data_IF_857380860208
#
_entry.id   IF_857380860208
#
_cell.length_a   1.000
_cell.length_b   1.000
_cell.length_c   1.000
_cell.angle_alpha   90.00
_cell.angle_beta   90.00
_cell.angle_gamma   90.00
#
_symmetry.space_group_name_H-M   'P 1'
#
loop_
_entity.id
_entity.type
_entity.pdbx_description
1 polymer ?
#
# COMPACT_ATOMS: atom_id res chain seq x y z
N UNK A 1 -5.88 8.74 5.33
CA UNK A 1 -5.95 9.31 3.92
C UNK A 1 -4.44 8.69 3.12
N UNK A 2 -4.75 8.93 1.99
CA UNK A 2 -3.91 8.01 1.19
C UNK A 2 -3.91 9.51 -0.21
N UNK A 3 -2.81 9.56 -0.35
CA UNK A 3 -2.47 10.95 -1.90
C UNK A 3 -1.76 9.98 -2.95
N UNK A 4 -2.40 9.52 -3.72
CA UNK A 4 -1.92 9.02 -4.98
C UNK A 4 -1.96 9.70 -6.04
N UNK A 5 -0.52 9.82 -6.74
CA UNK A 5 -0.23 10.37 -8.44
C UNK A 5 -1.62 9.47 -9.09
N UNK A 6 -2.05 10.79 -10.15
CA UNK A 6 -2.92 10.33 -10.90
C UNK A 6 -2.49 9.27 -11.86
N UNK A 7 -1.43 9.17 -12.46
CA UNK A 7 -1.07 8.55 -13.36
C UNK A 7 -0.47 6.80 -12.95
N UNK A 8 -0.25 6.33 -11.45
CA UNK A 8 -0.62 5.17 -10.76
C UNK A 8 -1.65 4.32 -11.18
N UNK A 9 -1.72 3.35 -12.12
CA UNK A 9 -2.52 2.00 -11.88
C UNK A 9 -2.75 1.58 -10.43
N UNK A 10 -2.78 1.82 -9.59
CA UNK A 10 -3.07 1.72 -8.12
C UNK A 10 -4.52 2.62 -8.13
N UNK A 11 -4.78 3.53 -8.93
CA UNK A 11 -5.71 3.90 -8.91
C UNK A 11 -7.25 3.59 -9.02
N UNK A 12 -7.09 2.94 -10.60
CA UNK A 12 -8.11 2.16 -11.45
C UNK A 12 -8.36 1.13 -10.21
N UNK A 13 -7.57 0.13 -9.78
CA UNK A 13 -7.58 -0.53 -8.73
C UNK A 13 -8.53 -0.51 -7.50
N UNK A 14 -8.39 0.75 -6.87
CA UNK A 14 -9.06 1.60 -6.16
C UNK A 14 -10.09 1.74 -6.01
N UNK A 15 -10.80 2.56 -7.73
CA UNK A 15 -12.03 3.26 -8.26
C UNK A 15 -12.86 1.82 -8.19
N UNK A 16 -12.55 0.93 -9.02
CA UNK A 16 -12.61 -0.46 -8.79
C UNK A 16 -13.66 -1.31 -7.66
N UNK A 17 -12.70 -1.01 -6.67
CA UNK A 17 -12.90 -1.74 -5.45
C UNK A 17 -13.35 -1.25 -4.14
N UNK A 18 -12.95 -0.31 -4.15
CA UNK A 18 -13.72 0.81 -3.15
C UNK A 18 -12.85 0.64 -1.81
N UNK A 19 -11.75 -0.51 -2.50
CA UNK A 19 -10.69 -0.61 -0.95
C UNK A 19 -9.08 -0.35 -1.25
N UNK A 20 -8.35 -0.01 0.02
CA UNK A 20 -7.07 0.55 0.07
C UNK A 20 -6.45 -0.30 0.99
N UNK A 21 -5.77 -1.43 1.33
CA UNK A 21 -4.61 -2.05 1.32
C UNK A 21 -3.16 -1.80 2.13
N UNK A 22 -3.23 -1.23 3.36
CA UNK A 22 -2.35 -0.81 3.68
C UNK A 22 -1.29 -2.11 4.19
N UNK A 23 -0.29 -2.67 3.54
CA UNK A 23 1.25 -3.30 4.30
C UNK A 23 2.13 -2.73 5.14
N UNK A 24 2.41 -2.54 6.01
CA UNK A 24 3.34 -2.09 6.62
C UNK A 24 4.87 -2.92 6.69
N UNK A 25 5.55 -2.75 6.12
CA UNK A 25 6.69 -3.19 6.17
C UNK A 25 8.44 -3.55 6.88
N UNK A 26 8.62 -4.06 7.47
CA UNK A 26 9.88 -4.26 8.42
C UNK A 26 10.69 -3.54 7.81
N UNK A 27 12.02 -2.52 8.40
CA UNK A 27 13.15 -2.43 8.11
C UNK A 27 13.88 -3.01 7.33
N UNK A 28 13.88 -4.69 7.73
CA UNK A 28 14.54 -5.57 7.10
C UNK A 28 13.96 -6.02 5.61
N UNK A 29 13.19 -5.51 5.20
CA UNK A 29 11.77 -6.48 4.24
C UNK A 29 11.72 -5.52 2.83
N UNK A 30 13.26 -5.05 2.47
CA UNK A 30 13.23 -4.14 1.54
C UNK A 30 13.52 -4.83 -0.09
N UNK A 31 13.54 -6.21 0.05
CA UNK A 31 13.32 -7.14 -0.78
C UNK A 31 11.53 -7.38 -1.15
N UNK A 32 10.56 -7.09 0.04
CA UNK A 32 9.04 -7.09 -0.61
C UNK A 32 8.87 -5.98 -1.53
N UNK A 33 9.58 -4.57 -1.47
CA UNK A 33 9.33 -3.39 -1.50
C UNK A 33 9.52 -3.02 -2.99
N UNK A 34 10.64 -3.99 -3.61
CA UNK A 34 11.51 -4.02 -4.76
C UNK A 34 10.19 -4.27 -5.66
N UNK A 35 9.60 -5.17 -6.00
CA UNK A 35 8.62 -5.36 -7.62
C UNK A 35 7.77 -4.24 -7.24
N UNK A 36 7.43 -3.43 -6.40
CA UNK A 36 6.54 -2.39 -6.41
C UNK A 36 7.19 -0.76 -6.57
N UNK A 37 8.51 -0.68 -7.03
CA UNK A 37 9.26 0.13 -7.28
C UNK A 37 9.47 0.22 -8.62
N UNK A 38 9.35 -0.95 -9.47
CA UNK A 38 10.06 -1.21 -10.91
C UNK A 38 8.96 -0.80 -11.66
N UNK A 39 8.76 0.41 -12.55
CA UNK A 39 7.77 0.61 -13.20
C UNK A 39 7.22 -0.01 -14.14
N UNK A 40 7.89 -0.74 -15.06
CA UNK A 40 7.44 -1.96 -15.67
C UNK A 40 7.11 -3.32 -15.01
N UNK A 41 6.72 -3.43 -13.82
CA UNK A 41 6.50 -4.50 -13.22
C UNK A 41 4.66 -5.02 -13.36
N UNK A 42 4.02 -5.55 -14.07
CA UNK A 42 2.52 -5.43 -14.68
C UNK A 42 1.97 -6.04 -13.21
N UNK A 43 3.25 -6.96 -12.80
CA UNK A 43 2.20 -7.67 -11.70
C UNK A 43 3.37 -8.07 -10.26
N UNK A 44 3.16 -6.64 -9.35
CA UNK A 44 4.42 -6.36 -8.51
C UNK A 44 4.16 -7.62 -7.41
N UNK A 45 2.84 -8.30 -7.34
CA UNK A 45 2.52 -9.24 -6.35
C UNK A 45 2.91 -10.77 -6.61
N UNK A 46 3.61 -10.86 -7.73
CA UNK A 46 3.53 -11.82 -8.74
C UNK A 46 5.48 -12.67 -7.52
N UNK A 47 5.16 -14.19 -7.02
CA UNK A 47 5.84 -14.07 -6.25
C UNK A 47 6.46 -13.87 -4.78
N UNK A 48 5.28 -12.67 -4.81
CA UNK A 48 5.17 -12.60 -3.36
C UNK A 48 3.64 -13.72 -2.39
N UNK A 49 3.70 -13.83 -1.46
CA UNK A 49 3.36 -14.72 -0.17
C UNK A 49 1.88 -13.55 -0.10
N UNK A 50 0.91 -14.14 -0.32
CA UNK A 50 -0.25 -13.09 0.11
C UNK A 50 -1.25 -13.87 0.66
N UNK A 51 -1.99 -13.62 2.09
CA UNK A 51 -3.52 -14.23 2.98
C UNK A 51 -4.36 -14.05 2.13
N UNK A 52 -5.10 -14.74 2.33
CA UNK A 52 -6.67 -14.80 1.81
C UNK A 52 -7.43 -13.88 2.86
N UNK A 53 -8.11 -13.23 2.41
CA UNK A 53 -8.82 -12.07 3.80
C UNK A 53 -10.70 -11.80 3.10
N UNK A 54 -11.63 -11.53 3.09
CA UNK A 54 -12.76 -11.16 3.27
C UNK A 54 -12.96 -10.19 2.49
N UNK A 55 -12.32 -9.31 1.83
CA UNK A 55 -12.15 -8.50 1.32
C UNK A 55 -11.24 -8.67 0.42
N UNK A 56 -11.04 -9.53 -0.60
CA UNK A 56 -9.93 -9.92 -1.31
C UNK A 56 -8.91 -8.73 -1.81
N UNK A 57 -8.40 -8.13 -0.64
CA UNK A 57 -7.52 -6.96 -0.83
C UNK A 57 -6.03 -7.62 -0.54
N UNK A 58 -5.03 -7.53 -1.47
CA UNK A 58 -3.47 -8.00 -1.25
C UNK A 58 -3.19 -7.96 -0.03
N UNK A 59 -2.83 -8.60 0.52
CA UNK A 59 -2.11 -9.05 2.41
C UNK A 59 -0.96 -9.52 2.15
N UNK A 60 0.39 -8.82 2.46
CA UNK A 60 1.68 -9.80 2.66
C UNK A 60 1.57 -10.68 3.63
N UNK A 61 1.98 -11.88 3.50
CA UNK A 61 1.82 -12.54 4.54
C UNK A 61 3.54 -12.40 5.42
N UNK A 62 4.42 -12.12 4.98
CA UNK A 62 5.45 -11.39 5.83
C UNK A 62 5.30 -9.83 6.14
N UNK A 63 4.79 -8.62 5.33
CA UNK A 63 3.87 -7.51 6.07
C UNK A 63 4.13 -7.31 7.89
N UNK A 64 4.55 -6.15 8.30
CA UNK A 64 5.19 -6.20 10.06
C UNK A 64 3.63 -6.31 9.90
N UNK A 65 2.72 -5.35 9.66
CA UNK A 65 1.04 -5.14 10.29
C UNK A 65 0.56 -5.26 8.67
N UNK A 66 -1.02 -5.26 8.77
CA UNK A 66 -2.10 -4.90 7.41
C UNK A 66 -3.29 -4.42 8.08
N UNK A 67 -3.22 -3.24 7.44
CA UNK A 67 -4.73 -2.56 7.59
C UNK A 67 -5.68 -2.60 6.07
N UNK A 68 -7.05 -3.43 6.27
CA UNK A 68 -8.08 -2.89 5.36
C UNK A 68 -8.93 -1.66 5.48
N UNK A 69 -8.81 -0.72 4.21
CA UNK A 69 -9.50 0.40 4.14
C UNK A 69 -10.71 0.32 3.35
N UNK A 70 -11.88 0.87 3.94
CA UNK A 70 -12.49 1.19 3.00
C UNK A 70 -12.79 2.27 2.12
N UNK A 71 -12.66 2.81 1.35
CA UNK A 71 -13.05 4.55 0.27
C UNK A 71 -14.15 5.04 1.07
N UNK A 72 -14.32 6.05 1.62
CA UNK A 72 -15.60 7.11 1.84
C UNK A 72 -15.22 7.86 0.92
N UNK A 73 -14.57 8.96 0.65
CA UNK A 73 -14.62 9.90 -0.02
C UNK A 73 -12.86 9.98 -1.34
N UNK A 74 -12.90 11.19 -1.93
CA UNK A 74 -11.95 11.65 -2.40
C UNK A 74 -11.60 12.86 -2.51
N UNK A 75 -10.78 13.69 -2.73
CA UNK A 75 -9.96 14.58 -3.34
C UNK A 75 -9.59 15.27 -4.24
N UNK A 76 -9.85 15.91 -5.81
CA UNK A 76 -8.84 15.59 -6.68
C UNK A 76 -8.03 16.74 -6.55
N UNK A 77 -6.61 16.92 -6.68
CA UNK A 77 -5.78 18.10 -6.54
C UNK A 77 -4.96 17.87 -7.58
N UNK A 78 -5.13 18.38 -8.69
CA UNK A 78 -3.93 19.11 -9.47
C UNK A 78 -3.08 17.41 -9.96
N UNK A 79 -2.10 16.66 -9.42
CA UNK A 79 -1.92 15.52 -10.45
C UNK A 79 -2.18 14.73 -9.33
N UNK A 80 -2.24 14.85 -8.70
CA UNK A 80 -2.77 13.67 -7.22
C UNK A 80 -4.01 13.17 -6.78
N UNK A 81 -4.60 12.60 -6.64
CA UNK A 81 -5.76 12.09 -5.83
C UNK A 81 -5.88 11.81 -4.60
N UNK A 82 -6.12 12.40 -3.49
CA UNK A 82 -6.28 12.29 -1.95
C UNK A 82 -7.74 11.29 -1.59
N UNK A 83 -7.20 10.38 -1.24
CA UNK A 83 -8.51 9.71 -0.53
C UNK A 83 -8.68 9.08 0.79
N UNK A 84 -9.94 9.64 0.96
CA UNK A 84 -10.13 9.32 2.07
C UNK A 84 -10.79 7.84 2.72
N UNK A 85 -10.51 7.15 3.70
CA UNK A 85 -10.90 5.81 3.91
C UNK A 85 -11.04 5.56 5.55
N UNK A 86 -11.89 4.73 5.63
CA UNK A 86 -12.05 3.91 6.94
C UNK A 86 -11.24 2.60 7.41
N UNK A 87 -10.52 2.87 8.49
CA UNK A 87 -10.13 1.56 8.60
C UNK A 87 -10.93 0.29 9.07
N UNK A 88 -11.52 -0.95 8.73
CA UNK A 88 -12.23 -1.82 8.93
C UNK A 88 -11.49 -3.05 9.60
N UNK A 89 -10.71 -3.11 8.96
CA UNK A 89 -9.79 -4.15 9.96
C UNK A 89 -8.61 -4.28 9.79
N UNK A 90 -7.67 -4.84 10.89
CA UNK A 90 -6.36 -4.88 10.77
C UNK A 90 -5.43 -6.31 11.70
N UNK A 91 -4.19 -6.31 10.85
CA UNK A 91 -3.71 -7.22 12.27
C UNK A 91 -2.53 -6.58 11.96
N UNK A 92 -1.69 -7.24 13.46
CA UNK A 92 -0.08 -6.84 13.90
C UNK A 92 0.40 -8.09 14.01
N UNK A 93 1.61 -8.46 12.76
CA UNK A 93 1.99 -10.19 12.91
C UNK A 93 3.13 -9.86 13.86
N UNK A 94 3.48 -9.08 13.95
CA UNK A 94 4.85 -8.87 14.24
C UNK A 94 5.20 -7.52 15.22
N UNK A 95 4.92 -7.12 16.53
CA UNK A 95 5.20 -6.49 17.41
C UNK A 95 6.64 -6.20 18.09
N UNK A 96 7.78 -7.10 17.54
CA UNK A 96 8.70 -6.89 17.96
C UNK A 96 9.78 -6.39 17.00
N UNK A 97 9.39 -6.35 15.61
CA UNK A 97 10.13 -5.57 14.53
C UNK A 97 9.66 -4.25 14.23
N UNK A 98 10.43 -3.47 13.66
CA UNK A 98 10.93 -1.77 13.81
C UNK A 98 10.47 -1.63 11.99
N UNK A 99 9.38 -0.85 11.98
CA UNK A 99 9.14 -0.35 10.76
C UNK A 99 9.93 0.11 9.62
N UNK A 100 9.42 0.08 8.56
CA UNK A 100 10.51 0.29 7.24
C UNK A 100 10.12 2.15 7.34
N UNK A 101 11.57 3.04 7.52
CA UNK A 101 11.36 4.80 7.49
C UNK A 101 12.01 4.61 6.25
N UNK A 102 11.26 5.79 5.15
CA UNK A 102 11.94 5.87 4.28
C UNK A 102 12.93 7.68 4.61
N UNK A 103 13.74 7.57 4.40
CA UNK A 103 14.50 8.75 4.61
C UNK A 103 15.25 9.43 3.28
N UNK A 104 14.33 10.53 3.22
CA UNK A 104 14.63 11.70 2.04
C UNK A 104 16.42 11.85 1.84
N UNK A 105 17.11 11.37 0.86
CA UNK A 105 18.41 12.11 0.37
C UNK A 105 18.14 13.81 0.43
N UNK A 106 17.37 14.20 0.00
CA UNK A 106 17.14 15.47 -0.66
C UNK A 106 15.75 15.62 -0.35
N UNK A 107 15.27 16.95 -0.50
CA UNK A 107 13.53 17.24 0.16
C UNK A 107 12.66 17.36 -1.23
N UNK A 108 13.10 16.91 -2.61
CA UNK A 108 12.38 17.53 -3.51
C UNK A 108 11.78 16.32 -4.30
N UNK A 109 12.49 15.48 -4.24
CA UNK A 109 12.35 14.33 -4.97
C UNK A 109 11.91 12.85 -4.12
N UNK A 110 10.80 12.27 -5.10
CA UNK A 110 9.88 11.33 -4.58
C UNK A 110 10.62 9.62 -5.08
#
# INVERSE_FOLDING_TARGET
>A
TAAVSNGRRIITAIEQSGFIGINVLGEEDARLMKPFTQRDNDSPFSGLELEENQHSIPQLTEALAFLACRVTGKIEGGDHTIYAAEVIDGILNDSSRQPMVRIRKNGFQY
#
